data_IF_717951374180
#
_entry.id   IF_717951374180
#
_cell.length_a   1.000
_cell.length_b   1.000
_cell.length_c   1.000
_cell.angle_alpha   90.00
_cell.angle_beta   90.00
_cell.angle_gamma   90.00
#
_symmetry.space_group_name_H-M   'P 1'
#
loop_
_entity.id
_entity.type
_entity.pdbx_description
1 polymer ?
#
# COMPACT_ATOMS: atom_id res chain seq x y z
N UNK A 1 7.23 1.22 -29.74
CA UNK A 1 8.12 2.15 -29.00
C UNK A 1 8.18 3.75 -30.52
N UNK A 2 7.55 5.02 -30.15
CA UNK A 2 7.02 6.15 -30.28
C UNK A 2 9.12 6.59 -30.63
N UNK A 3 8.65 7.24 -31.25
CA UNK A 3 9.65 8.42 -32.06
C UNK A 3 9.83 9.46 -31.00
N UNK A 4 8.77 9.76 -29.77
CA UNK A 4 9.26 10.14 -29.02
C UNK A 4 9.82 9.52 -27.73
N UNK A 5 9.59 8.88 -27.38
CA UNK A 5 10.21 7.91 -26.35
C UNK A 5 11.75 7.66 -26.77
N UNK A 6 12.34 7.58 -27.47
CA UNK A 6 13.50 7.41 -27.73
C UNK A 6 13.95 8.70 -27.45
N UNK A 7 13.36 9.95 -28.17
CA UNK A 7 13.83 10.85 -27.52
C UNK A 7 13.88 11.76 -26.13
N UNK A 8 13.43 11.35 -25.82
CA UNK A 8 13.04 11.57 -24.40
C UNK A 8 14.23 10.93 -23.77
N UNK A 9 14.40 9.74 -23.87
CA UNK A 9 15.51 8.53 -22.92
C UNK A 9 16.87 9.11 -23.80
N UNK A 10 17.23 9.77 -24.91
CA UNK A 10 18.53 10.26 -24.95
C UNK A 10 18.74 11.54 -24.12
N UNK A 11 17.50 12.21 -24.31
CA UNK A 11 17.72 13.69 -23.50
C UNK A 11 17.88 13.25 -22.08
N UNK A 12 17.23 12.25 -21.26
CA UNK A 12 17.59 11.92 -19.91
C UNK A 12 19.03 11.39 -19.99
N UNK A 13 19.58 10.31 -20.93
CA UNK A 13 20.41 9.81 -20.55
C UNK A 13 22.00 10.40 -20.74
N UNK A 14 21.63 12.23 -21.53
CA UNK A 14 22.52 13.06 -21.19
C UNK A 14 22.67 14.21 -20.15
N UNK A 15 21.92 13.71 -18.91
CA UNK A 15 22.00 14.83 -18.32
C UNK A 15 22.89 14.21 -17.22
N UNK A 16 23.46 15.27 -16.44
CA UNK A 16 24.25 15.00 -14.86
C UNK A 16 23.73 14.04 -14.16
N UNK A 17 24.64 13.14 -13.03
CA UNK A 17 23.88 12.69 -12.36
C UNK A 17 22.69 13.27 -11.28
N UNK A 18 23.34 14.57 -10.55
CA UNK A 18 22.25 15.25 -9.93
C UNK A 18 21.35 15.61 -9.99
N UNK A 19 20.99 15.92 -11.74
CA UNK A 19 19.94 16.54 -12.15
C UNK A 19 19.05 15.00 -12.75
N UNK A 20 19.22 14.01 -13.05
CA UNK A 20 18.97 12.75 -12.74
C UNK A 20 17.99 12.31 -11.71
N UNK A 21 19.39 12.56 -10.34
CA UNK A 21 18.16 12.41 -8.93
C UNK A 21 17.63 12.89 -8.94
N UNK A 22 17.37 14.20 -9.17
CA UNK A 22 16.51 15.90 -8.86
C UNK A 22 15.06 14.81 -9.96
N UNK A 23 14.88 14.44 -11.12
CA UNK A 23 13.64 14.17 -11.70
C UNK A 23 13.66 12.83 -11.25
N UNK A 24 14.12 11.91 -10.55
CA UNK A 24 13.81 10.79 -10.28
C UNK A 24 13.08 10.99 -8.61
N UNK A 25 13.89 11.71 -8.28
CA UNK A 25 12.79 11.67 -6.53
C UNK A 25 11.86 12.82 -7.05
N UNK A 26 11.74 13.73 -8.23
CA UNK A 26 10.65 13.77 -8.44
C UNK A 26 9.17 13.29 -8.92
N UNK A 27 9.82 12.31 -9.60
CA UNK A 27 8.97 11.03 -9.94
C UNK A 27 8.39 10.37 -8.77
N UNK A 28 9.40 9.92 -8.53
CA UNK A 28 9.02 8.98 -7.37
C UNK A 28 8.02 9.99 -5.96
N UNK A 29 8.01 10.70 -5.99
CA UNK A 29 7.03 11.89 -5.25
C UNK A 29 5.84 11.96 -6.01
N UNK A 30 5.76 12.09 -7.48
CA UNK A 30 4.78 12.13 -8.28
C UNK A 30 4.33 10.43 -8.07
N UNK A 31 4.94 9.73 -8.07
CA UNK A 31 4.12 8.57 -7.90
C UNK A 31 3.59 8.03 -6.17
N UNK A 32 4.33 8.65 -5.35
CA UNK A 32 4.02 8.92 -4.06
C UNK A 32 2.53 9.64 -3.62
N UNK A 33 2.63 10.36 -4.89
CA UNK A 33 1.12 11.45 -4.36
C UNK A 33 0.16 10.72 -5.65
N UNK A 34 0.09 10.35 -6.55
CA UNK A 34 -1.00 9.52 -7.50
C UNK A 34 -1.64 8.71 -6.27
N UNK A 35 -3.19 8.82 -5.64
CA UNK A 35 -3.60 7.88 -5.07
C UNK A 35 -3.60 6.55 -5.95
N UNK A 36 -3.36 5.22 -5.23
CA UNK A 36 -2.87 3.54 -5.66
C UNK A 36 -4.01 2.98 -5.03
N UNK A 37 -4.78 2.10 -5.72
CA UNK A 37 -5.59 1.19 -5.01
C UNK A 37 -4.87 0.19 -4.83
N UNK A 38 -5.04 -0.34 -3.39
CA UNK A 38 -4.19 -1.76 -3.14
C UNK A 38 -5.27 -2.61 -2.39
N UNK A 39 -5.25 -4.33 -2.71
CA UNK A 39 -6.04 -5.05 -2.31
C UNK A 39 -5.29 -5.59 -1.24
N UNK A 40 -6.01 -6.18 -0.18
CA UNK A 40 -5.22 -7.58 0.84
C UNK A 40 -5.98 -8.22 1.55
N UNK A 41 -5.70 -9.51 1.27
CA UNK A 41 -6.02 -10.21 2.17
C UNK A 41 -6.35 -10.00 3.50
N UNK A 42 -7.47 -11.01 4.19
CA UNK A 42 -7.61 -10.55 5.51
C UNK A 42 -8.13 -11.93 5.71
N UNK A 43 -7.40 -12.15 7.26
CA UNK A 43 -7.79 -13.45 8.18
C UNK A 43 -9.00 -12.96 9.13
N UNK A 44 -9.78 -13.36 9.27
CA UNK A 44 -10.74 -13.14 10.16
C UNK A 44 -10.82 -14.49 11.22
N UNK A 45 -10.91 -14.18 12.59
CA UNK A 45 -10.76 -14.86 13.62
C UNK A 45 -11.78 -14.25 14.36
N UNK A 46 -12.93 -15.38 14.96
CA UNK A 46 -13.79 -14.93 15.93
C UNK A 46 -13.26 -15.43 17.20
N UNK A 47 -13.08 -14.45 18.67
CA UNK A 47 -12.72 -15.06 19.72
C UNK A 47 -13.54 -14.87 20.91
N UNK A 48 -13.92 -15.97 21.46
CA UNK A 48 -14.59 -16.22 22.63
C UNK A 48 -14.65 -15.91 23.90
N UNK A 49 -13.62 -15.48 24.50
CA UNK A 49 -12.86 -15.00 25.40
C UNK A 49 -13.74 -13.81 26.03
N UNK A 50 -13.39 -13.33 27.21
CA UNK A 50 -14.18 -12.48 27.73
C UNK A 50 -14.14 -10.62 27.35
N UNK A 51 -13.32 -10.66 26.06
CA UNK A 51 -13.53 -9.65 25.16
C UNK A 51 -13.72 -10.17 23.80
N UNK A 52 -15.13 -11.23 23.61
CA UNK A 52 -15.60 -11.82 22.32
C UNK A 52 -15.35 -10.35 21.26
N UNK A 53 -15.33 -11.34 20.00
CA UNK A 53 -14.93 -10.34 19.00
C UNK A 53 -14.39 -10.95 17.39
N UNK A 54 -14.26 -10.19 16.74
CA UNK A 54 -13.60 -10.22 15.34
C UNK A 54 -12.12 -10.04 15.78
N UNK A 55 -10.87 -10.89 15.61
CA UNK A 55 -9.48 -10.19 15.18
C UNK A 55 -9.17 -10.57 13.57
N UNK A 56 -8.68 -9.37 13.28
CA UNK A 56 -8.38 -9.14 11.41
C UNK A 56 -6.77 -8.83 11.63
N UNK A 57 -6.41 -9.71 11.11
CA UNK A 57 -4.80 -10.10 10.35
C UNK A 57 -4.58 -9.97 8.71
N UNK A 58 -3.48 -8.80 8.86
CA UNK A 58 -3.39 -9.21 6.99
C UNK A 58 -1.81 -9.88 7.10
N UNK A 59 -1.67 -10.94 6.66
CA UNK A 59 -0.98 -11.45 6.06
C UNK A 59 0.42 -11.06 5.68
N UNK A 60 0.05 -10.25 4.43
CA UNK A 60 1.47 -9.77 3.52
C UNK A 60 2.05 -8.32 4.11
N UNK A 61 1.27 -8.06 5.40
CA UNK A 61 1.49 -6.38 6.09
C UNK A 61 1.67 -6.67 7.51
N UNK A 62 2.58 -7.63 7.95
CA UNK A 62 3.17 -8.30 9.19
C UNK A 62 3.01 -7.16 9.91
N UNK A 63 2.52 -7.58 11.25
CA UNK A 63 1.68 -6.42 11.84
C UNK A 63 0.84 -5.52 12.16
N UNK A 64 0.46 -5.64 11.11
CA UNK A 64 -1.23 -5.00 10.99
C UNK A 64 -1.89 -5.84 11.54
N UNK A 65 -2.96 -5.78 12.22
CA UNK A 65 -4.03 -6.39 12.85
C UNK A 65 -4.54 -5.16 13.74
N UNK A 66 -6.16 -5.79 13.88
CA UNK A 66 -7.55 -4.99 14.52
C UNK A 66 -8.04 -5.83 14.75
N UNK A 67 -8.94 -5.38 15.31
CA UNK A 67 -10.40 -6.02 15.97
C UNK A 67 -11.46 -4.95 16.05
N UNK A 68 -12.58 -5.75 16.08
CA UNK A 68 -14.03 -5.37 16.08
C UNK A 68 -15.15 -6.17 16.57
N UNK A 69 -16.33 -5.63 17.71
CA UNK A 69 -17.34 -6.57 17.71
C UNK A 69 -18.07 -7.14 16.83
N UNK A 70 -17.96 -6.90 15.85
CA UNK A 70 -18.44 -7.12 14.43
C UNK A 70 -17.76 -7.25 13.50
N UNK A 71 -18.39 -8.44 12.39
CA UNK A 71 -17.26 -8.16 11.21
C UNK A 71 -17.28 -6.97 10.13
N UNK A 72 -17.75 -6.35 10.33
CA UNK A 72 -17.84 -5.50 9.73
C UNK A 72 -17.06 -4.42 10.28
N UNK A 73 -17.39 -4.22 11.39
CA UNK A 73 -16.47 -2.80 12.21
C UNK A 73 -14.99 -3.71 12.10
N UNK A 74 -14.75 -5.11 12.31
CA UNK A 74 -13.17 -5.29 12.19
C UNK A 74 -12.64 -4.83 10.81
N UNK A 75 -13.65 -5.35 9.93
CA UNK A 75 -13.00 -5.12 8.31
C UNK A 75 -12.75 -3.35 8.56
N UNK A 76 -14.07 -2.66 8.72
CA UNK A 76 -12.97 -0.77 8.57
C UNK A 76 -12.05 -0.81 9.48
N UNK A 77 -11.79 -1.12 11.05
CA UNK A 77 -10.82 -0.92 11.50
C UNK A 77 -9.38 -1.63 10.70
N UNK A 78 -9.67 -2.67 10.09
CA UNK A 78 -8.64 -3.23 9.52
C UNK A 78 -8.12 -2.24 8.21
N UNK A 79 -9.34 -1.62 7.80
CA UNK A 79 -8.72 -0.60 6.56
C UNK A 79 -7.69 0.79 7.13
N UNK A 80 -8.59 1.06 7.83
CA UNK A 80 -7.59 2.10 8.63
C UNK A 80 -6.27 1.89 9.11
N UNK A 81 -6.35 0.61 9.14
CA UNK A 81 -4.60 0.48 10.11
C UNK A 81 -3.60 0.04 8.77
N UNK A 82 -4.44 -0.54 7.48
CA UNK A 82 -3.56 -0.76 6.52
C UNK A 82 -3.21 0.78 5.89
N UNK A 83 -4.39 1.44 5.69
CA UNK A 83 -4.08 3.28 5.35
C UNK A 83 -2.75 3.60 6.15
N UNK A 84 -2.93 3.84 7.52
CA UNK A 84 -1.79 4.35 8.02
C UNK A 84 -0.29 3.69 8.19
N UNK A 85 -0.52 2.17 7.66
CA UNK A 85 0.71 1.10 7.86
C UNK A 85 1.20 1.54 6.61
N UNK A 86 0.56 2.23 5.15
CA UNK A 86 0.90 2.73 4.20
C UNK A 86 1.59 3.78 3.84
N UNK A 87 0.79 4.96 4.63
CA UNK A 87 1.00 5.92 4.74
C UNK A 87 2.20 6.20 5.64
N UNK A 88 2.42 5.76 6.76
CA UNK A 88 4.04 5.51 8.01
C UNK A 88 5.01 5.24 6.34
N UNK A 89 5.36 4.24 6.13
CA UNK A 89 6.27 3.86 4.57
C UNK A 89 6.23 4.88 3.78
N UNK A 90 5.11 5.81 2.94
CA UNK A 90 5.60 7.04 2.36
C UNK A 90 6.49 7.89 2.96
N UNK A 91 5.78 8.43 4.39
CA UNK A 91 6.71 9.24 5.07
C UNK A 91 8.03 8.75 5.75
N UNK A 92 8.02 7.46 5.98
CA UNK A 92 9.69 7.08 6.38
C UNK A 92 10.21 6.84 5.08
N UNK A 93 10.07 7.26 3.47
CA UNK A 93 10.16 6.84 2.37
C UNK A 93 11.15 5.27 2.01
N UNK A 94 10.02 4.29 3.35
CA UNK A 94 10.27 2.72 2.55
C UNK A 94 9.13 2.07 1.86
N UNK A 95 9.51 0.78 1.23
CA UNK A 95 8.98 0.40 0.46
C UNK A 95 7.21 0.45 0.85
N UNK A 96 6.80 0.24 0.10
CA UNK A 96 5.25 0.26 0.06
C UNK A 96 4.62 -0.66 -0.98
N UNK A 97 4.37 -1.88 0.13
CA UNK A 97 3.69 -3.30 -0.39
C UNK A 97 2.68 -3.09 -1.55
N UNK A 98 2.90 -3.84 -2.20
CA UNK A 98 1.97 -3.76 -3.64
C UNK A 98 0.74 -4.92 -3.19
N UNK A 99 -0.59 -4.75 -3.90
CA UNK A 99 -1.36 -5.58 -3.68
C UNK A 99 -1.26 -7.30 -3.65
N UNK A 100 -2.17 -7.73 -2.64
CA UNK A 100 -2.06 -9.14 -2.95
C UNK A 100 -1.92 -9.90 -4.26
N UNK A 101 -1.21 -11.03 -4.51
CA UNK A 101 -0.92 -11.21 -6.03
C UNK A 101 -2.85 -12.32 -6.24
N UNK A 102 -2.75 -12.74 -5.21
CA UNK A 102 -4.31 -13.94 -4.97
C UNK A 102 -5.26 -13.58 -4.01
N UNK A 103 -6.09 -13.03 -4.16
CA UNK A 103 -7.66 -12.60 -3.36
C UNK A 103 -8.30 -13.57 -3.01
N UNK A 104 -8.32 -13.94 -1.59
CA UNK A 104 -8.72 -15.32 -1.06
C UNK A 104 -10.42 -15.08 -0.56
N UNK A 105 -10.98 -15.51 0.17
CA UNK A 105 -12.64 -15.57 0.94
C UNK A 105 -13.04 -13.88 1.11
N UNK A 106 -11.61 -13.39 1.56
CA UNK A 106 -12.30 -12.15 2.58
C UNK A 106 -10.56 -11.56 1.74
N UNK A 107 -11.13 -10.13 1.66
CA UNK A 107 -9.87 -9.11 1.08
C UNK A 107 -10.51 -7.85 1.16
N UNK A 108 -9.88 -6.59 1.49
CA UNK A 108 -10.10 -5.23 1.86
C UNK A 108 -9.24 -4.89 0.63
N UNK A 109 -10.07 -3.50 0.06
CA UNK A 109 -8.86 -2.60 -0.31
C UNK A 109 -9.14 -0.98 -0.02
N UNK A 110 -7.88 -0.52 -0.22
CA UNK A 110 -7.80 0.75 0.51
C UNK A 110 -7.21 1.71 -0.65
N UNK A 111 -7.12 3.10 -0.84
CA UNK A 111 -6.61 3.73 -1.58
C UNK A 111 -6.04 5.00 -0.84
N UNK A 112 -4.66 4.76 -1.07
CA UNK A 112 -3.40 5.92 -0.45
C UNK A 112 -2.84 6.53 -1.40
#
# INVERSE_FOLDING_TARGET
>A
MSVLRKQINKSLNSLPEDKLQIIYNHIKAIELSTPVTRRYNVLLEWNDDDDAGFTVTVPSLPGCISQGDTRDEALDNIKEAIECYLQANVIYGENIPDSDKYLGINWVEVTV
#
